data_IF_819501083798
#
_entry.id   IF_819501083798
#
_cell.length_a   1.000
_cell.length_b   1.000
_cell.length_c   1.000
_cell.angle_alpha   90.00
_cell.angle_beta   90.00
_cell.angle_gamma   90.00
#
_symmetry.space_group_name_H-M   'P 1'
#
loop_
_entity.id
_entity.type
_entity.pdbx_description
1 polymer ?
#
# COMPACT_ATOMS: atom_id res chain seq x y z
N UNK A 1 11.62 6.28 -28.05
CA UNK A 1 12.53 6.55 -26.84
C UNK A 1 13.22 5.49 -27.07
N UNK A 2 14.49 5.70 -26.37
CA UNK A 2 15.72 4.91 -25.97
C UNK A 2 15.35 3.23 -25.20
N UNK A 3 15.81 2.31 -25.50
CA UNK A 3 15.62 1.19 -23.89
C UNK A 3 16.11 1.92 -23.12
N UNK A 4 16.23 1.34 -21.92
CA UNK A 4 16.30 1.07 -20.98
C UNK A 4 15.58 0.47 -19.56
N UNK A 5 17.19 0.02 -18.87
CA UNK A 5 16.82 -0.56 -17.86
C UNK A 5 17.73 -0.19 -15.94
N UNK A 6 16.86 -0.34 -15.26
CA UNK A 6 17.48 0.56 -14.17
C UNK A 6 16.96 -0.44 -13.19
N UNK A 7 18.00 -0.63 -12.42
CA UNK A 7 18.09 -1.43 -11.35
C UNK A 7 18.37 -1.34 -10.00
N UNK A 8 17.27 -1.20 -8.72
CA UNK A 8 17.82 -0.28 -7.43
C UNK A 8 17.85 -1.48 -6.41
N UNK A 9 18.80 -1.98 -6.26
CA UNK A 9 18.67 -2.61 -4.73
C UNK A 9 19.41 -2.16 -3.23
N UNK A 10 18.04 -2.02 -2.10
CA UNK A 10 18.23 -1.20 -1.32
C UNK A 10 18.42 -2.35 -0.12
N UNK A 11 19.47 -2.84 0.63
CA UNK A 11 19.37 -3.49 1.97
C UNK A 11 19.31 -2.70 3.23
N UNK A 12 18.88 -3.19 4.90
CA UNK A 12 18.68 -2.79 5.38
C UNK A 12 18.89 -1.62 5.91
N UNK A 13 18.03 -0.37 5.33
CA UNK A 13 17.88 1.06 4.80
C UNK A 13 17.76 1.34 6.10
N UNK A 14 17.44 2.22 6.88
CA UNK A 14 16.83 2.89 7.52
C UNK A 14 16.83 4.43 7.42
N UNK A 15 15.58 5.58 7.55
CA UNK A 15 15.39 6.34 7.25
C UNK A 15 14.69 7.13 8.87
N UNK A 16 15.15 8.55 9.10
CA UNK A 16 14.60 9.08 10.46
C UNK A 16 14.14 10.41 9.75
N UNK A 17 13.01 11.08 9.89
CA UNK A 17 12.59 12.09 9.34
C UNK A 17 13.30 13.51 10.40
N UNK A 18 14.14 14.34 10.38
CA UNK A 18 14.38 15.38 11.75
C UNK A 18 13.46 16.26 12.31
N UNK A 19 13.72 15.58 13.68
CA UNK A 19 12.91 16.34 15.25
C UNK A 19 11.63 15.02 15.38
N UNK A 20 11.64 14.01 14.28
CA UNK A 20 10.76 12.98 15.27
C UNK A 20 11.69 11.83 15.82
N UNK A 21 10.76 11.15 16.98
CA UNK A 21 11.34 10.55 18.10
C UNK A 21 11.92 9.01 17.38
N UNK A 22 11.34 8.45 16.21
CA UNK A 22 11.29 7.26 15.69
C UNK A 22 11.83 6.73 14.22
N UNK A 23 12.47 6.26 13.83
CA UNK A 23 12.72 5.49 12.14
C UNK A 23 12.06 4.49 11.86
N UNK A 24 12.10 4.40 10.75
CA UNK A 24 11.66 3.03 10.03
C UNK A 24 13.18 2.72 9.69
N UNK A 25 13.00 1.19 9.87
CA UNK A 25 14.26 0.12 9.78
C UNK A 25 14.20 -0.80 9.07
N UNK A 26 14.78 -1.28 8.71
CA UNK A 26 14.89 -2.76 8.24
C UNK A 26 14.26 -2.34 6.86
N UNK A 27 14.38 -1.12 5.51
CA UNK A 27 14.28 -1.34 4.26
C UNK A 27 14.74 -1.94 3.75
N UNK A 28 14.12 -2.69 2.52
CA UNK A 28 14.59 -3.22 1.55
C UNK A 28 13.81 -3.37 0.77
N UNK A 29 14.76 -3.10 -0.76
CA UNK A 29 13.79 -2.91 -2.01
C UNK A 29 15.02 -3.52 -3.04
N UNK A 30 14.61 -4.61 -3.87
CA UNK A 30 14.62 -4.57 -5.39
C UNK A 30 13.58 -4.37 -5.65
N UNK A 31 14.08 -3.30 -6.92
CA UNK A 31 13.78 -2.87 -8.12
C UNK A 31 13.75 -2.91 -9.32
N UNK A 32 13.30 -3.56 -10.73
CA UNK A 32 13.58 -3.41 -11.78
C UNK A 32 12.84 -2.06 -12.78
N UNK A 33 13.45 -1.92 -13.53
CA UNK A 33 12.15 -0.85 -14.09
C UNK A 33 12.50 -1.00 -15.38
N UNK A 34 11.66 -1.24 -16.48
CA UNK A 34 12.41 -1.72 -17.99
C UNK A 34 11.19 -0.73 -18.84
N UNK A 35 12.14 -0.16 -19.88
CA UNK A 35 11.20 0.06 -21.20
C UNK A 35 11.75 -0.48 -22.34
N UNK A 36 11.16 -1.46 -23.37
CA UNK A 36 11.66 -1.32 -24.56
C UNK A 36 12.27 -0.87 -25.63
N UNK A 37 11.95 0.64 -25.16
CA UNK A 37 12.16 1.67 -26.24
C UNK A 37 11.54 2.47 -27.35
N UNK A 38 9.98 1.91 -27.76
CA UNK A 38 9.34 2.64 -27.95
C UNK A 38 8.08 3.47 -27.58
N UNK A 39 7.70 3.60 -26.56
CA UNK A 39 6.64 4.29 -26.17
C UNK A 39 7.25 4.10 -24.31
N UNK A 40 6.98 5.18 -23.60
CA UNK A 40 6.60 5.49 -22.41
C UNK A 40 5.55 4.47 -21.56
N UNK A 41 4.62 4.56 -22.07
CA UNK A 41 3.59 3.04 -21.55
C UNK A 41 4.52 2.10 -21.82
N UNK A 42 4.87 1.45 -22.81
CA UNK A 42 5.91 0.14 -22.37
C UNK A 42 6.91 0.21 -21.11
N UNK A 43 6.68 1.13 -20.67
CA UNK A 43 7.38 0.68 -19.42
C UNK A 43 6.47 -0.45 -18.21
N UNK A 44 7.46 -0.81 -17.72
CA UNK A 44 7.30 -2.09 -16.39
C UNK A 44 7.87 -1.75 -15.37
N UNK A 45 7.62 -1.49 -14.34
CA UNK A 45 8.42 -1.83 -13.05
C UNK A 45 8.02 -2.70 -11.96
N UNK A 46 8.70 -3.72 -11.82
CA UNK A 46 8.73 -4.73 -10.60
C UNK A 46 9.62 -4.39 -9.60
N UNK A 47 8.70 -4.66 -8.18
CA UNK A 47 9.31 -4.64 -7.14
C UNK A 47 9.33 -6.07 -6.61
N UNK A 48 9.67 -6.76 -6.65
CA UNK A 48 10.16 -7.75 -6.91
C UNK A 48 10.55 -8.09 -5.26
N UNK A 49 10.50 -7.21 -4.44
CA UNK A 49 10.83 -7.26 -2.88
C UNK A 49 11.24 -5.45 -2.16
N UNK A 50 9.74 -5.41 -1.09
CA UNK A 50 10.20 -3.96 0.02
C UNK A 50 9.52 -4.77 0.89
N UNK A 51 10.51 -4.14 2.00
CA UNK A 51 9.82 -4.62 3.09
C UNK A 51 10.51 -3.39 4.15
N UNK A 52 10.13 -3.36 4.96
CA UNK A 52 10.17 -2.29 6.60
C UNK A 52 9.75 -2.70 7.70
N UNK A 53 10.50 -2.63 8.83
CA UNK A 53 9.76 -2.42 9.92
C UNK A 53 9.47 -0.78 10.74
N UNK A 54 7.69 -0.96 10.66
CA UNK A 54 7.25 0.83 11.24
C UNK A 54 6.67 0.27 12.50
N UNK A 55 7.43 1.09 13.80
CA UNK A 55 6.91 0.96 15.36
C UNK A 55 7.05 -0.19 15.45
N UNK A 56 8.37 -0.91 15.18
CA UNK A 56 8.62 -2.90 15.62
C UNK A 56 7.90 -3.60 14.69
N UNK A 57 7.05 -3.16 13.95
CA UNK A 57 5.82 -3.94 13.15
C UNK A 57 6.44 -4.58 11.55
N UNK A 58 6.54 -6.11 11.26
CA UNK A 58 7.30 -5.59 10.07
C UNK A 58 6.16 -5.64 8.80
N UNK A 59 6.55 -4.73 7.71
CA UNK A 59 5.53 -4.97 6.45
C UNK A 59 6.04 -5.52 5.08
N UNK A 60 5.40 -6.32 4.50
CA UNK A 60 6.56 -7.07 3.14
C UNK A 60 5.39 -6.41 2.27
N UNK A 61 5.94 -6.17 0.78
CA UNK A 61 5.16 -6.12 -0.51
C UNK A 61 5.86 -6.63 -1.58
N UNK A 62 5.28 -6.98 -2.35
CA UNK A 62 5.39 -7.41 -3.94
C UNK A 62 4.96 -6.40 -5.20
N UNK A 63 5.39 -5.72 -5.83
CA UNK A 63 4.63 -5.29 -7.14
C UNK A 63 4.63 -5.27 -8.15
N UNK A 64 4.16 -4.90 -9.04
CA UNK A 64 4.32 -4.91 -10.91
C UNK A 64 3.38 -4.04 -11.68
N UNK A 65 3.61 -2.65 -12.16
CA UNK A 65 2.83 -2.21 -12.71
C UNK A 65 3.42 -1.95 -14.06
N UNK A 66 2.34 -1.78 -15.36
CA UNK A 66 2.72 -1.97 -16.52
C UNK A 66 1.79 -1.11 -16.84
N UNK A 67 1.96 -0.92 -18.40
CA UNK A 67 1.21 0.80 -18.77
C UNK A 67 0.95 1.91 -18.20
N UNK A 68 1.97 2.60 -17.48
CA UNK A 68 1.33 3.64 -16.33
C UNK A 68 0.80 4.96 -17.42
N UNK A 69 1.07 4.85 -18.15
CA UNK A 69 0.33 6.42 -19.04
C UNK A 69 -1.02 6.15 -19.63
N UNK A 70 -1.35 4.82 -20.21
CA UNK A 70 -2.56 4.72 -20.57
C UNK A 70 -3.82 3.70 -19.52
N UNK A 71 -3.72 2.12 -19.51
CA UNK A 71 -4.59 1.76 -18.88
C UNK A 71 -3.34 0.76 -17.77
N UNK A 72 -2.65 1.30 -16.56
CA UNK A 72 -2.38 0.69 -15.74
C UNK A 72 -2.65 -0.42 -15.34
N UNK A 73 -1.90 -1.32 -15.38
CA UNK A 73 -1.93 -3.27 -15.07
C UNK A 73 -1.05 -3.39 -13.85
N UNK A 74 -2.15 -3.45 -12.48
CA UNK A 74 -1.54 -3.52 -11.32
C UNK A 74 -1.52 -5.13 -10.78
N UNK A 75 -0.18 -5.39 -10.15
CA UNK A 75 -0.20 -6.64 -9.48
C UNK A 75 0.36 -6.31 -8.42
N UNK A 76 -0.28 -6.54 -7.23
CA UNK A 76 0.19 -6.89 -5.78
C UNK A 76 -0.14 -7.03 -4.62
N UNK A 77 1.20 -7.94 -3.98
CA UNK A 77 1.04 -8.53 -2.81
C UNK A 77 1.39 -8.09 -1.22
N UNK A 78 0.57 -7.78 -0.67
CA UNK A 78 0.95 -7.13 0.25
C UNK A 78 0.09 -7.70 2.20
N UNK A 79 1.32 -7.55 2.74
CA UNK A 79 1.69 -8.07 4.08
C UNK A 79 1.99 -7.70 5.43
N UNK A 80 1.54 -7.44 6.26
CA UNK A 80 1.58 -6.79 7.17
C UNK A 80 0.85 -6.39 8.62
N UNK A 81 1.00 -5.54 9.24
CA UNK A 81 0.81 -4.97 10.42
C UNK A 81 0.95 -3.86 10.60
N UNK A 82 0.22 -2.67 10.30
CA UNK A 82 0.26 -1.30 10.60
C UNK A 82 -0.20 -0.91 11.89
N UNK A 83 0.57 -0.29 12.82
CA UNK A 83 -0.11 0.10 13.51
C UNK A 83 -0.16 2.24 13.22
N UNK A 84 -1.10 2.72 13.12
CA UNK A 84 -1.44 4.00 12.48
C UNK A 84 -0.83 5.12 13.37
N UNK A 85 -0.98 4.84 14.58
CA UNK A 85 -0.78 5.47 15.96
C UNK A 85 0.87 5.41 15.87
N UNK A 86 1.95 4.83 15.24
CA UNK A 86 3.36 5.06 14.99
C UNK A 86 3.57 6.05 14.22
N UNK A 87 2.74 6.09 12.92
CA UNK A 87 2.96 6.97 11.78
C UNK A 87 3.72 8.47 12.04
N UNK A 88 3.00 8.96 12.96
CA UNK A 88 2.96 10.12 13.47
C UNK A 88 4.43 10.56 13.98
N UNK A 89 5.01 8.98 14.58
CA UNK A 89 6.71 9.32 15.29
C UNK A 89 7.21 9.15 14.38
N UNK A 90 7.07 8.67 13.17
CA UNK A 90 8.16 8.70 11.53
C UNK A 90 8.20 9.26 10.49
N UNK A 91 6.64 10.00 10.50
CA UNK A 91 6.47 10.85 9.37
C UNK A 91 5.62 11.96 9.89
N UNK A 92 5.64 13.01 9.45
CA UNK A 92 5.36 14.59 9.85
C UNK A 92 3.85 14.65 9.64
N UNK A 93 3.12 14.46 10.20
CA UNK A 93 1.65 14.75 10.45
C UNK A 93 1.11 15.98 10.34
N UNK A 94 0.42 16.58 9.85
CA UNK A 94 -0.26 17.74 10.29
C UNK A 94 -0.77 17.68 11.41
N UNK A 95 -0.54 18.64 12.31
CA UNK A 95 -1.09 19.50 13.52
C UNK A 95 -2.78 18.61 14.45
N UNK A 96 -3.18 19.09 12.87
CA UNK A 96 -4.49 18.45 13.34
C UNK A 96 -5.44 17.36 12.94
N UNK A 97 -4.20 16.48 12.52
CA UNK A 97 -4.86 15.06 11.95
C UNK A 97 -4.15 14.43 12.94
N UNK A 98 -5.52 13.61 13.11
CA UNK A 98 -5.49 11.81 14.37
C UNK A 98 -5.54 10.94 13.58
N UNK A 99 -4.30 10.32 13.82
CA UNK A 99 -4.22 8.97 13.12
C UNK A 99 -4.33 7.98 14.41
N UNK A 100 -5.02 7.04 14.19
CA UNK A 100 -4.59 6.06 14.63
C UNK A 100 -5.27 4.56 14.84
N UNK A 101 -5.08 3.74 15.38
CA UNK A 101 -5.69 1.91 15.11
C UNK A 101 -4.76 1.12 14.84
N UNK A 102 -5.18 -0.55 14.30
CA UNK A 102 -4.34 -1.19 13.92
C UNK A 102 -5.05 -1.92 12.67
N UNK A 103 -3.69 -1.95 11.26
CA UNK A 103 -4.22 -2.32 10.57
C UNK A 103 -3.38 -4.08 10.13
N UNK A 104 -4.21 -5.16 9.95
CA UNK A 104 -3.64 -6.44 9.65
C UNK A 104 -3.82 -6.93 8.40
N UNK A 105 -3.41 -6.91 7.86
CA UNK A 105 -3.58 -7.05 5.98
C UNK A 105 -2.98 -8.36 5.36
N UNK A 106 -3.11 -9.32 4.64
CA UNK A 106 -2.99 -9.99 3.42
C UNK A 106 -3.52 -9.83 2.36
N UNK A 107 -2.78 -9.19 1.62
CA UNK A 107 -3.91 -8.80 0.19
C UNK A 107 -2.88 -9.35 -0.72
N UNK A 108 -3.96 -10.02 -2.35
CA UNK A 108 -3.30 -10.21 -3.50
C UNK A 108 -4.43 -9.08 -4.66
N UNK A 109 -3.55 -8.05 -5.08
CA UNK A 109 -5.07 -7.69 -6.19
C UNK A 109 -4.26 -7.78 -6.97
N UNK A 110 -4.50 -7.66 -8.77
CA UNK A 110 -4.38 -7.88 -9.77
C UNK A 110 -5.24 -7.53 -10.76
N UNK A 111 -5.33 -6.22 -11.83
CA UNK A 111 -6.13 -6.00 -12.91
C UNK A 111 -5.50 -4.83 -13.79
N UNK A 112 -6.56 -4.45 -14.39
CA UNK A 112 -6.38 -3.00 -14.80
C UNK A 112 -7.17 -1.67 -14.26
N UNK A 113 -6.74 -0.90 -13.95
CA UNK A 113 -7.47 0.10 -13.86
C UNK A 113 -8.60 1.02 -14.30
N UNK A 114 -8.76 0.09 -15.44
CA UNK A 114 -10.03 0.67 -16.24
C UNK A 114 -11.28 -0.13 -16.04
N UNK A 115 -10.90 -1.38 -15.23
CA UNK A 115 -11.96 -2.22 -14.77
C UNK A 115 -12.48 -1.43 -13.60
N UNK A 116 -11.76 -1.01 -12.60
CA UNK A 116 -12.18 -0.09 -11.79
C UNK A 116 -13.32 0.98 -11.98
N UNK A 117 -12.94 1.81 -12.88
CA UNK A 117 -13.24 2.78 -14.04
C UNK A 117 -14.63 2.64 -14.08
N UNK A 118 -14.67 1.41 -14.81
CA UNK A 118 -15.86 1.02 -15.63
C UNK A 118 -16.81 0.42 -14.45
N UNK A 119 -17.15 0.46 -13.58
CA UNK A 119 -17.24 -0.68 -12.44
C UNK A 119 -17.31 -2.03 -12.75
N UNK A 120 -16.24 -2.69 -13.48
CA UNK A 120 -15.95 -4.05 -13.57
C UNK A 120 -15.55 -4.54 -12.66
N UNK A 121 -15.51 -4.78 -11.81
CA UNK A 121 -15.28 -5.20 -10.51
C UNK A 121 -14.59 -6.92 -10.52
N UNK A 122 -15.40 -7.98 -11.30
CA UNK A 122 -15.28 -8.78 -11.45
C UNK A 122 -14.24 -9.24 -12.01
N UNK A 123 -13.90 -8.34 -13.06
CA UNK A 123 -12.23 -8.79 -14.03
C UNK A 123 -11.24 -7.89 -12.83
N UNK A 124 -11.60 -7.25 -12.12
CA UNK A 124 -10.17 -6.96 -11.16
C UNK A 124 -9.91 -7.74 -9.56
N UNK A 125 -8.80 -8.62 -9.44
CA UNK A 125 -9.08 -10.07 -8.65
C UNK A 125 -8.61 -8.73 -7.62
N UNK A 126 -9.25 -9.16 -6.49
CA UNK A 126 -9.38 -8.59 -5.15
C UNK A 126 -9.53 -9.82 -3.83
N UNK A 127 -8.66 -10.06 -3.42
CA UNK A 127 -8.14 -11.08 -2.44
C UNK A 127 -7.39 -10.69 -1.13
N UNK A 128 -7.83 -11.52 -0.22
CA UNK A 128 -7.17 -11.44 1.41
C UNK A 128 -8.43 -11.05 2.53
N UNK A 129 -7.53 -10.95 2.98
CA UNK A 129 -8.08 -10.19 4.58
C UNK A 129 -7.07 -8.76 5.13
N UNK A 130 -8.26 -7.85 5.20
CA UNK A 130 -7.72 -6.47 6.67
C UNK A 130 -8.73 -6.87 7.67
N UNK A 131 -8.01 -6.66 8.38
CA UNK A 131 -8.28 -6.24 10.11
C UNK A 131 -8.20 -5.30 10.57
N UNK A 132 -9.66 -4.64 11.03
CA UNK A 132 -9.21 -2.81 11.19
C UNK A 132 -9.88 -2.81 13.11
N UNK A 133 -8.45 -2.53 14.04
CA UNK A 133 -8.69 -2.29 15.25
C UNK A 133 -9.22 -0.81 15.71
N UNK A 134 -9.46 -0.47 16.35
CA UNK A 134 -9.56 0.67 16.82
C UNK A 134 -9.16 1.52 15.44
N UNK A 135 -9.89 1.84 14.64
CA UNK A 135 -9.50 3.18 13.96
C UNK A 135 -9.92 4.16 14.05
N UNK A 136 -9.33 5.40 14.52
CA UNK A 136 -9.63 6.85 14.20
C UNK A 136 -8.82 7.56 13.19
N UNK A 137 -9.58 8.49 12.28
CA UNK A 137 -9.10 9.17 11.56
C UNK A 137 -9.65 10.31 11.71
N UNK A 138 -9.51 11.81 11.92
CA UNK A 138 -9.55 12.82 11.70
C UNK A 138 -8.70 13.55 11.25
N UNK A 139 -9.05 14.38 10.10
CA UNK A 139 -8.20 15.41 9.58
C UNK A 139 -9.27 16.30 8.68
N UNK A 140 -8.61 17.74 8.13
CA UNK A 140 -9.22 19.08 7.87
C UNK A 140 -9.75 18.11 6.19
N UNK A 141 -9.24 17.42 5.64
CA UNK A 141 -9.15 17.27 4.68
C UNK A 141 -10.55 16.01 4.41
N UNK A 142 -10.77 15.53 5.54
CA UNK A 142 -12.44 14.60 5.09
C UNK A 142 -13.58 15.93 5.49
N UNK A 143 -14.84 15.28 4.96
CA UNK A 143 -15.59 15.63 5.35
C UNK A 143 -16.37 15.38 6.90
N UNK A 144 -15.98 14.40 7.76
CA UNK A 144 -16.02 13.79 8.71
C UNK A 144 -15.43 12.92 8.66
N UNK A 145 -15.40 12.88 10.31
CA UNK A 145 -14.07 11.94 11.16
C UNK A 145 -14.89 10.56 10.76
N UNK A 146 -13.63 9.80 10.42
CA UNK A 146 -13.75 8.18 10.55
C UNK A 146 -13.79 7.06 12.03
N UNK A 147 -14.50 6.87 12.26
CA UNK A 147 -14.10 5.89 13.52
C UNK A 147 -14.45 4.63 13.63
N UNK A 148 -13.76 3.37 13.45
CA UNK A 148 -14.17 2.08 13.20
C UNK A 148 -13.46 0.95 14.51
N UNK A 149 -14.47 0.95 15.34
CA UNK A 149 -13.73 0.11 16.51
C UNK A 149 -13.40 -1.43 16.34
N UNK A 150 -13.86 -2.06 15.50
CA UNK A 150 -13.36 -3.49 14.90
C UNK A 150 -14.05 -3.70 13.88
N UNK A 151 -13.41 -3.76 12.40
CA UNK A 151 -13.95 -4.67 11.63
C UNK A 151 -13.13 -5.73 10.72
N UNK A 152 -13.64 -7.05 10.42
CA UNK A 152 -13.21 -7.77 9.51
C UNK A 152 -13.77 -7.71 8.49
N UNK A 153 -12.57 -7.84 7.57
CA UNK A 153 -12.76 -7.89 5.81
C UNK A 153 -12.34 -9.04 5.30
N UNK A 154 -13.07 -9.86 4.41
CA UNK A 154 -12.24 -11.19 3.85
C UNK A 154 -12.76 -10.69 2.41
N UNK A 155 -12.05 -10.27 1.56
CA UNK A 155 -11.75 -10.36 0.16
C UNK A 155 -11.68 -11.43 -0.60
N UNK A 156 -12.63 -11.75 -1.41
CA UNK A 156 -12.43 -12.53 -3.16
C UNK A 156 -13.00 -12.25 -4.34
N UNK A 157 -12.90 -12.94 -5.01
CA UNK A 157 -13.12 -12.14 -6.83
C UNK A 157 -14.89 -11.78 -7.04
N UNK A 158 -15.58 -12.65 -5.82
CA UNK A 158 -16.81 -12.15 -5.64
C UNK A 158 -17.77 -11.42 -5.39
N UNK A 159 -16.96 -11.31 -3.77
CA UNK A 159 -18.31 -10.83 -2.62
C UNK A 159 -16.58 -10.34 -1.66
N UNK A 160 -16.77 -9.09 -1.16
CA UNK A 160 -16.54 -8.37 -0.42
C UNK A 160 -17.60 -8.95 1.21
N UNK A 161 -16.80 -9.88 1.93
CA UNK A 161 -17.54 -10.26 3.00
C UNK A 161 -17.34 -9.75 4.40
N UNK A 162 -17.74 -8.93 5.28
CA UNK A 162 -18.29 -7.86 6.24
C UNK A 162 -18.56 -8.42 7.66
N UNK A 163 -17.38 -8.85 8.20
CA UNK A 163 -17.72 -9.43 9.79
C UNK A 163 -17.45 -8.51 10.66
N UNK A 164 -18.29 -8.31 11.88
CA UNK A 164 -17.90 -7.33 13.07
C UNK A 164 -17.71 -6.30 12.98
N UNK A 165 -18.54 -5.33 12.28
CA UNK A 165 -18.67 -4.26 12.36
C UNK A 165 -19.32 -3.22 13.14
N UNK A 166 -18.17 -2.55 14.21
CA UNK A 166 -18.28 -2.03 15.20
C UNK A 166 -17.93 -0.48 14.78
N UNK A 167 -18.75 0.89 14.47
CA UNK A 167 -18.44 1.81 14.50
C UNK A 167 -18.60 2.78 15.83
#
# INVERSE_FOLDING_TARGET
YPSFQLKLVAENGWFQYTGLPESVKNINVAMDITNPGKTLDETVIDISRFSLTLGGNPYNAQMRIAYPMTDTEISAKMEGLIDLGSIKKVYPLDATTQLNGRLNMKLDLAGRMSYIDNNEYDKFRFAGLLKVDNLLLKSKMLPQDVSVSNANLVFNNRSIDLSALKM
#
